data_IF_949991517804
#
_entry.id   IF_949991517804
#
_cell.length_a   1.000
_cell.length_b   1.000
_cell.length_c   1.000
_cell.angle_alpha   90.00
_cell.angle_beta   90.00
_cell.angle_gamma   90.00
#
_symmetry.space_group_name_H-M   'P 1'
#
loop_
_entity.id
_entity.type
_entity.pdbx_description
1 polymer ?
#
# COMPACT_ATOMS: atom_id res chain seq x y z
N UNK A 1 21.87 18.05 -13.17
CA UNK A 1 20.84 17.41 -13.66
C UNK A 1 20.87 16.10 -13.39
N UNK A 2 19.67 15.30 -12.38
CA UNK A 2 19.79 13.69 -12.05
C UNK A 2 19.87 12.65 -13.22
N UNK A 3 20.85 11.64 -12.89
CA UNK A 3 20.58 10.75 -14.02
C UNK A 3 19.66 10.04 -14.17
N UNK A 4 19.29 9.87 -15.36
CA UNK A 4 17.80 9.30 -15.77
C UNK A 4 17.30 7.65 -15.12
N UNK A 5 18.62 6.90 -14.62
CA UNK A 5 18.41 5.69 -13.34
C UNK A 5 17.87 6.18 -12.23
N UNK A 6 17.93 7.55 -11.82
CA UNK A 6 17.67 7.92 -10.79
C UNK A 6 15.61 8.16 -10.52
N UNK A 7 15.66 8.73 -11.92
CA UNK A 7 13.87 9.08 -11.75
C UNK A 7 12.91 7.71 -11.74
N UNK A 8 13.55 6.74 -12.51
CA UNK A 8 13.01 5.38 -12.57
C UNK A 8 12.90 4.84 -10.85
N UNK A 9 14.07 4.57 -10.03
CA UNK A 9 14.20 4.16 -9.26
C UNK A 9 13.03 5.35 -8.15
N UNK A 10 13.11 6.56 -8.10
CA UNK A 10 11.93 7.63 -7.25
C UNK A 10 10.41 6.84 -7.68
N UNK A 11 10.24 6.91 -8.88
CA UNK A 11 8.88 6.52 -9.52
C UNK A 11 8.89 5.01 -9.07
N UNK A 12 9.51 4.36 -8.68
CA UNK A 12 9.30 3.02 -8.30
C UNK A 12 8.73 2.74 -6.72
N UNK A 13 9.84 3.83 -6.33
CA UNK A 13 10.07 3.69 -4.24
C UNK A 13 7.89 4.63 -4.26
N UNK A 14 7.93 5.85 -4.91
CA UNK A 14 6.56 6.36 -4.96
C UNK A 14 5.47 5.19 -5.34
N UNK A 15 5.49 4.67 -6.03
CA UNK A 15 4.14 3.48 -6.60
C UNK A 15 4.35 2.76 -5.36
N UNK A 16 5.50 1.76 -5.08
CA UNK A 16 5.45 1.47 -3.70
C UNK A 16 4.82 2.05 -2.41
N UNK A 17 4.89 2.86 -2.23
CA UNK A 17 4.33 3.56 -1.18
C UNK A 17 2.92 4.04 -0.96
N UNK A 18 2.51 4.18 -2.35
CA UNK A 18 1.17 4.32 -2.64
C UNK A 18 0.09 3.05 -2.77
N UNK A 19 0.78 1.79 -3.13
CA UNK A 19 0.55 0.34 -3.32
C UNK A 19 0.34 -0.13 -1.68
N UNK A 20 1.45 0.01 -0.93
CA UNK A 20 1.32 -0.50 0.29
C UNK A 20 0.16 -0.25 1.45
N UNK A 21 -0.69 0.58 1.22
CA UNK A 21 -2.33 0.90 2.46
C UNK A 21 -3.11 -0.38 1.71
N UNK A 22 -3.22 -0.46 0.62
CA UNK A 22 -4.23 -1.45 -0.18
C UNK A 22 -3.72 -3.22 -0.10
N UNK A 23 -2.49 -3.16 -0.03
CA UNK A 23 -1.68 -4.67 0.19
C UNK A 23 -1.85 -4.78 1.57
N UNK A 24 -1.91 -3.95 2.68
CA UNK A 24 -2.48 -3.99 4.29
C UNK A 24 -3.79 -4.88 4.07
N UNK A 25 -4.68 -4.07 3.70
CA UNK A 25 -6.12 -3.85 3.76
C UNK A 25 -6.46 -5.42 3.18
N UNK A 26 -6.08 -5.95 1.74
CA UNK A 26 -5.97 -7.04 1.02
C UNK A 26 -5.20 -8.27 1.94
N UNK A 27 -4.83 -8.23 2.61
CA UNK A 27 -3.98 -9.05 3.61
C UNK A 27 -4.93 -9.56 4.50
N UNK A 28 -4.93 -8.40 5.20
CA UNK A 28 -6.32 -8.47 6.29
C UNK A 28 -7.49 -8.75 6.15
N UNK A 29 -8.23 -8.76 5.17
CA UNK A 29 -9.31 -9.58 4.25
C UNK A 29 -8.73 -10.86 4.04
N UNK A 30 -7.86 -11.58 4.00
CA UNK A 30 -7.78 -12.70 3.16
C UNK A 30 -7.57 -13.26 4.77
N UNK A 31 -7.15 -13.00 5.22
CA UNK A 31 -7.08 -13.42 6.85
C UNK A 31 -7.93 -13.50 7.50
N UNK A 32 -8.83 -12.85 7.65
CA UNK A 32 -10.81 -12.52 8.49
C UNK A 32 -11.10 -13.82 7.21
N UNK A 33 -11.12 -13.86 6.28
CA UNK A 33 -12.13 -14.99 5.44
C UNK A 33 -11.52 -16.15 5.65
N UNK A 34 -9.96 -16.35 6.00
CA UNK A 34 -9.44 -17.69 6.12
C UNK A 34 -9.88 -17.86 8.03
N UNK A 35 -10.09 -16.94 9.03
CA UNK A 35 -10.60 -17.38 10.20
C UNK A 35 -11.92 -17.08 10.36
N UNK A 36 -12.51 -17.08 9.47
CA UNK A 36 -14.16 -16.65 10.10
C UNK A 36 -14.58 -16.00 10.28
N UNK A 37 -13.49 -14.76 10.89
CA UNK A 37 -13.58 -13.67 11.73
C UNK A 37 -14.06 -12.15 10.94
N UNK A 38 -14.66 -11.33 11.54
CA UNK A 38 -14.87 -10.35 10.95
C UNK A 38 -13.95 -9.18 11.50
N UNK A 39 -13.18 -8.48 10.40
CA UNK A 39 -12.35 -7.55 10.87
C UNK A 39 -12.95 -6.25 10.43
N UNK A 40 -13.37 -5.16 11.62
CA UNK A 40 -14.10 -3.76 11.43
C UNK A 40 -12.85 -2.99 12.23
N UNK A 41 -12.77 -1.93 12.09
CA UNK A 41 -12.51 -0.54 12.84
C UNK A 41 -12.99 -0.52 13.87
N UNK A 42 -13.39 -1.79 14.83
CA UNK A 42 -14.20 -1.30 16.31
C UNK A 42 -13.58 -2.62 17.04
N UNK A 43 -12.43 -3.70 15.66
CA UNK A 43 -12.39 -4.48 16.91
C UNK A 43 -13.44 -5.43 17.59
N UNK A 44 -14.74 -5.52 17.08
CA UNK A 44 -16.06 -6.28 17.51
C UNK A 44 -15.69 -8.08 17.98
N UNK A 45 -14.81 -8.72 17.01
CA UNK A 45 -14.84 -10.12 17.10
C UNK A 45 -12.92 -10.45 17.42
N UNK A 46 -13.31 -11.81 18.42
CA UNK A 46 -11.60 -11.58 17.95
C UNK A 46 -11.40 -12.51 16.75
N UNK A 47 -9.98 -12.81 16.27
CA UNK A 47 -9.24 -13.22 15.70
C UNK A 47 -8.12 -13.91 15.98
N UNK A 48 -8.58 -15.51 16.50
CA UNK A 48 -7.27 -16.15 16.70
C UNK A 48 -6.77 -17.20 15.75
N UNK A 49 -5.36 -16.63 15.76
CA UNK A 49 -4.76 -17.67 14.84
C UNK A 49 -3.45 -18.43 15.64
N UNK A 50 -3.31 -19.54 15.68
CA UNK A 50 -2.37 -20.79 16.36
C UNK A 50 -2.43 -20.05 17.74
N UNK A 51 -3.80 -20.15 18.69
CA UNK A 51 -3.92 -19.48 19.75
C UNK A 51 -3.69 -18.43 20.15
N UNK A 52 -2.98 -17.35 19.43
CA UNK A 52 -2.59 -15.75 19.52
C UNK A 52 -3.92 -15.23 18.98
N UNK A 53 -4.20 -14.17 19.67
CA UNK A 53 -4.80 -13.00 19.11
C UNK A 53 -4.24 -11.62 18.42
N UNK A 54 -4.58 -11.77 16.69
CA UNK A 54 -4.17 -11.47 15.56
C UNK A 54 -5.14 -10.43 15.09
N UNK A 55 -5.95 -9.84 16.13
CA UNK A 55 -7.16 -9.03 15.71
C UNK A 55 -6.54 -7.35 15.77
N UNK A 56 -5.93 -7.36 16.67
CA UNK A 56 -5.22 -5.90 16.75
C UNK A 56 -4.25 -5.15 15.37
N UNK A 57 -3.80 -6.36 14.79
CA UNK A 57 -2.82 -6.11 13.87
C UNK A 57 -3.18 -6.18 12.37
N UNK A 58 -5.17 -6.85 12.20
CA UNK A 58 -5.80 -7.17 11.19
C UNK A 58 -6.11 -5.94 11.16
N UNK A 59 -7.25 -5.11 12.50
CA UNK A 59 -7.74 -3.73 12.36
C UNK A 59 -6.41 -3.06 11.97
N UNK A 60 -5.78 -2.83 12.50
CA UNK A 60 -4.38 -1.52 11.86
C UNK A 60 -4.07 -1.37 10.31
N UNK A 61 -4.14 -3.21 10.19
CA UNK A 61 -4.21 -3.39 8.49
C UNK A 61 -5.79 -2.61 7.87
N UNK A 62 -6.38 -2.88 8.24
CA UNK A 62 -7.97 -2.84 7.75
C UNK A 62 -7.73 -1.08 7.42
N UNK A 63 -7.82 -0.38 8.81
CA UNK A 63 -7.86 0.61 8.91
C UNK A 63 -6.45 1.87 8.08
N UNK A 64 -5.52 0.83 8.16
CA UNK A 64 -4.50 1.39 7.09
C UNK A 64 -5.00 1.77 5.28
N UNK A 65 -6.51 1.37 5.31
CA UNK A 65 -7.27 1.46 3.58
C UNK A 65 -7.43 2.98 3.92
N UNK A 66 -7.56 3.91 4.80
CA UNK A 66 -8.09 5.04 4.71
C UNK A 66 -6.40 5.69 4.27
N UNK A 67 -5.53 5.42 4.36
CA UNK A 67 -4.06 6.17 3.85
C UNK A 67 -4.38 6.27 2.13
N UNK A 68 -4.46 5.13 1.79
CA UNK A 68 -4.55 4.35 0.22
C UNK A 68 -5.52 5.79 0.02
N UNK A 69 -6.56 6.16 0.47
CA UNK A 69 -7.30 7.63 -0.34
C UNK A 69 -6.67 9.11 -0.54
N UNK A 70 -5.48 8.92 0.90
CA UNK A 70 -4.64 10.04 0.38
C UNK A 70 -3.24 9.52 -0.45
N UNK A 71 -2.87 8.27 -0.36
CA UNK A 71 -1.52 8.11 -0.60
C UNK A 71 -1.62 7.54 -2.25
N UNK A 72 -2.96 7.33 -2.55
CA UNK A 72 -2.61 7.06 -4.23
C UNK A 72 -2.75 8.39 -4.74
N UNK A 73 -3.72 9.29 -4.54
CA UNK A 73 -3.64 10.43 -5.69
C UNK A 73 -2.23 11.41 -5.53
N UNK A 74 -1.67 11.32 -4.06
CA UNK A 74 -0.14 11.96 -4.04
C UNK A 74 1.13 11.03 -4.51
N UNK A 75 1.49 10.15 -3.92
CA UNK A 75 2.56 9.42 -4.24
C UNK A 75 2.58 8.72 -5.87
N UNK A 76 1.21 8.36 -6.04
CA UNK A 76 0.99 7.63 -7.27
C UNK A 76 0.90 8.74 -8.51
N UNK A 77 0.37 10.20 -7.78
CA UNK A 77 0.92 11.57 -9.40
C UNK A 77 2.40 11.63 -9.37
N UNK A 78 2.92 11.36 -7.72
CA UNK A 78 4.47 11.89 -8.39
C UNK A 78 5.22 10.73 -9.13
N UNK A 79 4.86 9.46 -8.54
CA UNK A 79 5.51 7.95 -9.45
C UNK A 79 5.10 8.05 -10.73
N UNK A 80 4.00 8.63 -11.29
CA UNK A 80 3.41 8.59 -13.11
C UNK A 80 4.50 9.81 -13.29
N UNK A 81 4.07 11.27 -12.70
CA UNK A 81 5.28 12.14 -13.48
C UNK A 81 6.65 12.13 -13.28
N UNK A 82 7.47 11.05 -12.03
CA UNK A 82 8.51 10.97 -12.00
C UNK A 82 8.85 10.25 -13.07
N UNK A 83 7.94 8.96 -13.74
CA UNK A 83 8.30 7.94 -14.59
C UNK A 83 8.33 8.75 -16.49
N UNK A 84 7.27 9.57 -16.28
CA UNK A 84 7.41 10.64 -17.65
C UNK A 84 8.45 11.57 -17.62
N UNK A 85 8.84 11.61 -16.73
CA UNK A 85 10.26 12.51 -16.91
C UNK A 85 11.27 11.86 -17.17
N UNK A 86 11.71 10.37 -16.58
CA UNK A 86 12.52 9.26 -16.58
C UNK A 86 12.35 9.10 -18.29
N UNK A 87 10.91 8.78 -18.94
CA UNK A 87 11.10 8.42 -20.56
C UNK A 87 11.05 9.45 -21.17
N UNK A 88 11.21 10.75 -21.10
CA UNK A 88 11.60 11.78 -21.85
C UNK A 88 12.64 12.11 -21.86
N UNK A 89 13.59 11.63 -20.79
CA UNK A 89 15.05 11.92 -20.59
C UNK A 89 16.18 10.58 -21.42
N UNK A 90 15.09 9.38 -21.51
CA UNK A 90 15.79 8.04 -22.05
C UNK A 90 15.56 8.59 -23.89
N UNK A 91 14.34 9.05 -24.22
CA UNK A 91 13.87 8.85 -25.55
C UNK A 91 14.81 10.28 -26.43
N UNK A 92 15.11 10.99 -25.79
CA UNK A 92 15.57 12.23 -26.52
C UNK A 92 17.20 12.11 -26.53
N UNK A 93 17.68 10.95 -25.62
CA UNK A 93 19.32 10.76 -25.85
C UNK A 93 19.11 10.27 -27.08
#
# INVERSE_FOLDING_TARGET
MLKPKRYLVLSVVFAAIAIAPILCVLFAQLLSSSLTCVVNERADTPCILFNYDITMILVSFYVSGWAALLTLPIAGGMSGWFYLRYLKLTLIR
#
